data_IF_955444448589
#
_entry.id   IF_955444448589
#
_cell.length_a   1.000
_cell.length_b   1.000
_cell.length_c   1.000
_cell.angle_alpha   90.00
_cell.angle_beta   90.00
_cell.angle_gamma   90.00
#
_symmetry.space_group_name_H-M   'P 1'
#
loop_
_entity.id
_entity.type
_entity.pdbx_description
1 polymer ?
#
# COMPACT_ATOMS: atom_id res chain seq x y z
N UNK A 1 31.26 59.62 50.69
CA UNK A 1 30.24 59.99 50.10
C UNK A 1 29.88 58.99 49.47
N UNK A 2 28.63 58.36 49.86
CA UNK A 2 28.04 57.38 49.09
C UNK A 2 28.41 56.74 47.58
N UNK A 3 28.81 55.62 47.10
CA UNK A 3 28.24 55.16 45.91
C UNK A 3 27.42 54.69 45.24
N UNK A 4 26.41 55.18 44.77
CA UNK A 4 25.38 54.92 44.02
C UNK A 4 25.91 53.95 43.51
N UNK A 5 25.06 52.24 43.24
CA UNK A 5 25.10 51.58 42.75
C UNK A 5 23.84 51.13 41.77
N UNK A 6 24.14 51.31 40.82
CA UNK A 6 22.81 51.00 39.20
C UNK A 6 22.93 49.61 38.92
N UNK A 7 21.67 49.29 39.66
CA UNK A 7 20.81 47.86 39.52
C UNK A 7 20.57 48.18 37.97
N UNK A 8 21.31 47.74 37.11
CA UNK A 8 20.43 47.00 35.47
C UNK A 8 19.81 46.33 35.68
N UNK A 9 18.48 45.86 35.59
CA UNK A 9 17.44 44.25 35.73
C UNK A 9 17.43 44.31 34.42
N UNK A 10 18.52 43.24 34.26
CA UNK A 10 18.23 43.07 32.78
C UNK A 10 17.49 41.92 32.15
N UNK A 11 15.78 42.13 32.10
CA UNK A 11 15.09 41.35 31.87
C UNK A 11 14.94 40.30 30.13
N UNK A 12 16.04 39.11 30.96
CA UNK A 12 15.84 38.04 29.93
C UNK A 12 14.29 38.03 29.94
N UNK A 13 13.96 38.10 28.35
CA UNK A 13 12.27 37.54 27.99
C UNK A 13 13.09 36.14 26.85
N UNK A 14 13.25 35.14 28.14
CA UNK A 14 12.94 33.55 27.65
C UNK A 14 11.44 33.64 27.15
N UNK A 15 11.96 33.90 25.13
CA UNK A 15 10.91 33.27 24.18
C UNK A 15 11.08 32.00 24.60
N UNK A 16 9.99 31.22 25.39
CA UNK A 16 9.66 30.08 25.31
C UNK A 16 8.92 29.71 24.04
N UNK A 17 9.58 29.67 22.47
CA UNK A 17 8.82 28.86 21.91
C UNK A 17 8.61 27.66 22.12
N UNK A 18 7.45 27.11 22.98
CA UNK A 18 6.89 25.91 23.06
C UNK A 18 6.84 25.34 21.94
N UNK A 19 7.67 24.30 21.24
CA UNK A 19 7.70 23.60 20.54
C UNK A 19 8.05 22.49 20.74
N UNK A 20 6.65 21.96 21.46
CA UNK A 20 6.50 20.81 21.98
C UNK A 20 5.82 20.25 20.47
N UNK A 21 6.59 20.19 19.21
CA UNK A 21 6.28 19.55 18.33
C UNK A 21 6.50 18.01 18.41
N UNK A 22 5.15 17.49 19.15
CA UNK A 22 4.87 15.70 19.16
C UNK A 22 6.29 15.00 18.25
N UNK A 23 6.76 14.45 18.99
CA UNK A 23 7.80 13.04 18.53
C UNK A 23 7.77 12.25 19.71
N UNK A 24 6.22 11.96 19.90
CA UNK A 24 5.95 10.44 20.12
C UNK A 24 5.52 9.85 19.28
N UNK A 25 6.24 8.66 18.93
CA UNK A 25 6.44 7.38 17.73
C UNK A 25 4.69 7.43 18.43
N UNK A 26 4.08 7.06 17.41
CA UNK A 26 2.90 6.69 17.20
C UNK A 26 3.12 4.90 16.71
N UNK A 27 3.93 4.35 17.74
CA UNK A 27 3.68 2.71 17.91
C UNK A 27 2.44 2.45 17.76
N UNK A 28 1.60 1.04 16.41
CA UNK A 28 0.72 0.80 16.45
C UNK A 28 -0.12 0.60 18.18
N UNK A 29 -0.94 0.92 18.64
CA UNK A 29 -1.95 0.65 19.33
C UNK A 29 -1.41 -0.03 20.69
N UNK A 30 -0.61 0.93 21.35
CA UNK A 30 0.15 0.15 22.56
C UNK A 30 -0.88 0.39 23.44
N UNK A 31 -0.93 -1.50 23.58
CA UNK A 31 -1.93 -1.65 25.16
C UNK A 31 -3.33 -0.73 24.92
N UNK A 32 -3.56 -0.39 24.49
CA UNK A 32 -5.18 0.50 24.25
C UNK A 32 -5.99 -0.90 24.10
N UNK A 33 -7.12 -1.02 25.13
CA UNK A 33 -8.51 -2.03 24.65
C UNK A 33 -9.25 -1.79 23.85
N UNK A 34 -8.99 -0.01 23.27
CA UNK A 34 -9.60 0.19 22.25
C UNK A 34 -9.09 0.42 21.17
N UNK A 35 -7.63 0.14 20.38
CA UNK A 35 -7.45 -0.03 19.49
C UNK A 35 -8.12 0.05 17.83
N UNK A 36 -8.93 1.66 17.50
CA UNK A 36 -9.16 1.74 16.32
C UNK A 36 -8.64 0.69 15.31
N UNK A 37 -8.74 -0.09 14.62
CA UNK A 37 -8.10 -0.98 13.59
C UNK A 37 -8.00 0.11 11.87
N UNK A 38 -8.95 0.77 12.26
CA UNK A 38 -8.65 1.77 10.79
C UNK A 38 -7.62 2.62 10.37
N UNK A 39 -7.11 2.93 11.43
CA UNK A 39 -5.83 3.32 11.66
C UNK A 39 -4.47 2.49 11.11
N UNK A 40 -4.61 1.36 11.40
CA UNK A 40 -3.44 0.62 11.26
C UNK A 40 -2.74 0.56 9.67
N UNK A 41 -3.62 0.69 9.02
CA UNK A 41 -3.29 0.84 7.31
C UNK A 41 -2.44 2.12 7.17
N UNK A 42 -3.04 3.07 7.54
CA UNK A 42 -2.57 4.69 7.50
C UNK A 42 -1.06 4.78 8.18
N UNK A 43 -1.23 4.43 9.67
CA UNK A 43 -0.10 4.72 10.02
C UNK A 43 0.95 4.16 10.11
N UNK A 44 0.73 2.55 9.79
CA UNK A 44 2.00 2.01 8.99
C UNK A 44 3.06 2.24 7.93
N UNK A 45 2.20 2.71 6.96
CA UNK A 45 2.07 3.54 5.51
C UNK A 45 3.11 4.99 5.89
N UNK A 46 2.92 5.58 7.11
CA UNK A 46 3.30 6.82 7.43
C UNK A 46 4.99 6.33 7.95
N UNK A 47 4.64 5.19 8.84
CA UNK A 47 5.67 5.22 9.64
C UNK A 47 6.83 4.29 8.48
N UNK A 48 6.53 3.62 7.55
CA UNK A 48 7.73 3.05 6.40
C UNK A 48 8.01 4.79 5.87
N UNK A 49 7.23 5.56 5.35
CA UNK A 49 7.26 6.89 5.21
C UNK A 49 8.31 7.73 5.76
N UNK A 50 8.35 7.60 6.98
CA UNK A 50 9.59 8.10 7.93
C UNK A 50 11.10 7.52 7.37
N UNK A 51 10.93 5.92 7.02
CA UNK A 51 12.33 5.80 6.57
C UNK A 51 12.80 6.18 5.42
N UNK A 52 14.44 5.32 5.49
CA UNK A 52 15.10 6.14 4.22
C UNK A 52 14.57 5.48 2.76
N UNK A 53 14.64 5.72 1.86
CA UNK A 53 14.03 5.40 0.33
C UNK A 53 14.96 4.60 -0.08
N UNK A 54 14.95 3.37 -0.12
CA UNK A 54 15.91 2.57 -0.73
C UNK A 54 15.44 1.88 -2.19
N UNK A 55 16.35 2.34 -3.26
CA UNK A 55 15.96 2.07 -4.49
C UNK A 55 17.22 2.05 -5.73
N UNK A 56 17.33 2.07 -6.56
CA UNK A 56 18.31 1.91 -7.74
C UNK A 56 18.10 1.64 -9.03
N UNK A 57 18.63 2.74 -9.95
CA UNK A 57 18.55 2.58 -11.36
C UNK A 57 18.66 1.48 -11.90
N UNK A 58 18.61 0.79 -12.29
CA UNK A 58 18.74 -0.60 -12.96
C UNK A 58 19.33 0.07 -14.45
N UNK A 59 18.68 0.58 -15.41
CA UNK A 59 19.40 0.87 -16.96
C UNK A 59 17.82 1.97 -17.37
N UNK A 60 18.02 2.23 -18.13
CA UNK A 60 16.92 3.53 -18.78
C UNK A 60 17.00 2.86 -20.49
N UNK A 61 15.93 2.94 -21.09
CA UNK A 61 15.50 2.15 -22.22
C UNK A 61 14.99 2.75 -23.18
N UNK A 62 15.02 3.00 -24.63
CA UNK A 62 14.17 4.52 -25.69
C UNK A 62 13.07 3.40 -26.13
N UNK A 63 11.84 3.93 -25.92
CA UNK A 63 10.83 3.13 -26.63
C UNK A 63 10.61 4.94 -27.73
N UNK A 64 9.10 3.83 -28.47
CA UNK A 64 8.84 4.81 -29.52
C UNK A 64 8.15 5.64 -29.06
N UNK A 65 8.54 7.27 -28.81
CA UNK A 65 7.91 8.43 -28.75
C UNK A 65 7.84 8.19 -26.89
N UNK A 66 8.71 7.18 -26.31
CA UNK A 66 8.58 6.67 -24.89
C UNK A 66 9.97 6.35 -24.52
N UNK A 67 10.65 7.26 -22.95
CA UNK A 67 11.65 6.42 -22.59
C UNK A 67 11.49 5.86 -20.94
N UNK A 68 11.86 4.69 -20.97
CA UNK A 68 11.67 3.64 -19.86
C UNK A 68 12.67 4.10 -18.74
N UNK A 69 12.65 4.15 -17.77
CA UNK A 69 13.68 4.53 -16.51
C UNK A 69 13.25 2.88 -15.50
N UNK A 70 13.99 2.01 -15.40
CA UNK A 70 13.94 0.75 -14.82
C UNK A 70 14.62 1.10 -13.69
N UNK A 71 13.65 0.61 -12.65
CA UNK A 71 14.21 0.85 -11.11
C UNK A 71 14.24 -0.22 -10.30
N UNK A 72 14.79 -0.99 -9.05
CA UNK A 72 14.56 -1.88 -8.39
C UNK A 72 14.21 -0.99 -6.91
N UNK A 73 13.14 -1.43 -6.57
CA UNK A 73 13.06 -0.43 -5.41
C UNK A 73 12.89 -1.66 -4.30
N UNK A 74 13.24 -1.40 -3.18
CA UNK A 74 13.17 -2.27 -1.65
C UNK A 74 11.79 -1.49 -0.95
N UNK A 75 10.99 -1.93 -0.66
CA UNK A 75 9.59 -0.86 -0.32
C UNK A 75 10.02 -0.39 0.97
N UNK A 76 9.84 -2.37 1.54
CA UNK A 76 9.67 -2.12 3.58
C UNK A 76 10.46 -3.73 3.55
N UNK A 77 10.34 -3.89 5.28
CA UNK A 77 10.69 -5.22 5.87
C UNK A 77 9.45 -5.32 6.43
N UNK A 78 8.84 -6.60 6.07
CA UNK A 78 7.46 -7.07 6.45
C UNK A 78 7.51 -8.52 6.80
N UNK A 79 7.99 -8.52 7.92
CA UNK A 79 7.22 -10.51 8.96
C UNK A 79 6.84 -10.40 10.36
N UNK A 80 5.43 -10.11 10.14
CA UNK A 80 4.74 -10.27 11.62
C UNK A 80 5.12 -11.08 11.77
N UNK A 81 5.39 -10.79 13.72
CA UNK A 81 5.73 -11.83 14.52
C UNK A 81 6.70 -13.16 13.99
N UNK A 82 7.49 -12.46 12.92
CA UNK A 82 8.44 -13.20 12.19
C UNK A 82 8.16 -14.39 11.71
N UNK A 83 6.38 -14.14 11.27
CA UNK A 83 6.22 -15.37 10.18
C UNK A 83 6.57 -15.42 9.24
N UNK A 84 6.84 -14.50 8.24
CA UNK A 84 7.07 -14.60 6.93
C UNK A 84 8.00 -13.95 5.85
N UNK A 85 8.10 -15.42 5.27
CA UNK A 85 9.37 -14.53 4.24
C UNK A 85 9.17 -14.66 2.75
N UNK A 86 10.11 -14.46 1.99
CA UNK A 86 11.20 -13.27 2.55
C UNK A 86 10.10 -11.90 3.12
N UNK A 87 11.16 -11.39 4.25
CA UNK A 87 10.71 -10.05 4.96
C UNK A 87 11.15 -9.17 4.20
N UNK A 88 11.79 -9.28 3.20
CA UNK A 88 12.19 -8.17 2.75
C UNK A 88 11.29 -8.16 1.19
N UNK A 89 10.98 -6.62 0.96
CA UNK A 89 10.08 -6.76 -0.02
C UNK A 89 10.47 -6.05 -0.88
N UNK A 90 10.93 -6.32 -2.51
CA UNK A 90 11.36 -6.16 -3.63
C UNK A 90 10.56 -5.66 -4.82
N UNK A 91 10.24 -4.94 -5.56
CA UNK A 91 9.75 -4.53 -6.60
C UNK A 91 10.55 -3.66 -8.07
N UNK A 92 10.00 -4.34 -8.92
CA UNK A 92 10.55 -3.64 -10.16
C UNK A 92 9.81 -2.24 -10.55
N UNK A 93 10.15 -1.59 -10.39
CA UNK A 93 9.04 -0.17 -10.76
C UNK A 93 9.89 0.81 -11.97
N UNK A 94 8.67 0.41 -13.23
CA UNK A 94 9.41 0.89 -14.33
C UNK A 94 8.64 2.54 -14.37
N UNK A 95 9.23 3.69 -14.86
CA UNK A 95 8.65 4.49 -15.06
C UNK A 95 8.75 5.31 -16.48
N UNK A 96 7.57 5.10 -17.49
CA UNK A 96 7.20 5.51 -18.50
C UNK A 96 7.07 6.67 -18.88
N UNK A 97 8.09 7.25 -19.58
CA UNK A 97 8.25 8.99 -19.71
C UNK A 97 8.17 9.34 -21.40
N UNK A 98 6.80 9.93 -22.13
CA UNK A 98 6.37 10.68 -23.14
C UNK A 98 6.97 12.06 -23.38
N UNK A 99 7.68 11.84 -24.80
CA UNK A 99 8.52 12.93 -25.10
C UNK A 99 7.65 14.02 -24.88
N UNK A 100 6.64 14.54 -24.50
CA UNK A 100 5.65 15.32 -24.24
C UNK A 100 4.97 15.50 -23.06
N UNK A 101 5.98 15.08 -21.70
CA UNK A 101 4.89 14.75 -20.49
C UNK A 101 4.07 15.88 -19.86
N UNK A 102 2.92 15.57 -19.71
CA UNK A 102 2.27 16.44 -18.44
C UNK A 102 3.01 16.55 -16.93
N UNK A 103 2.50 17.51 -16.79
CA UNK A 103 3.19 17.49 -14.84
C UNK A 103 2.21 18.03 -14.55
N UNK A 104 3.09 17.63 -12.84
CA UNK A 104 2.04 17.80 -11.60
C UNK A 104 1.29 16.01 -11.28
N UNK A 105 0.64 15.43 -12.38
CA UNK A 105 -0.18 14.39 -12.18
C UNK A 105 0.94 12.88 -13.26
N UNK A 106 1.10 12.18 -12.46
CA UNK A 106 1.25 10.35 -13.08
C UNK A 106 0.14 9.23 -12.87
N UNK A 107 0.19 8.34 -13.80
CA UNK A 107 -0.62 7.47 -13.56
C UNK A 107 -0.06 6.56 -13.11
N UNK A 108 -0.17 5.70 -11.67
CA UNK A 108 0.69 4.52 -11.38
C UNK A 108 -0.57 3.09 -11.68
N UNK A 109 0.18 2.43 -12.08
CA UNK A 109 -0.23 0.96 -12.46
C UNK A 109 0.43 -0.15 -11.17
N UNK A 110 -0.44 -0.68 -10.42
CA UNK A 110 -0.43 -1.56 -9.52
C UNK A 110 -0.21 -2.98 -10.17
N UNK A 111 1.19 -4.16 -10.84
CA UNK A 111 0.93 -4.92 -12.02
C UNK A 111 1.35 -6.02 -10.85
N UNK A 112 1.25 -7.23 -11.55
CA UNK A 112 1.86 -8.70 -11.00
C UNK A 112 3.38 -8.30 -11.08
N UNK A 113 3.69 -10.06 -10.80
CA UNK A 113 5.11 -10.49 -10.82
C UNK A 113 5.25 -11.69 -10.10
N UNK A 114 6.71 -12.47 -10.47
CA UNK A 114 7.23 -12.97 -9.14
C UNK A 114 8.31 -12.80 -8.95
N UNK A 115 9.02 -12.57 -8.05
CA UNK A 115 10.39 -12.03 -7.55
C UNK A 115 10.97 -12.92 -6.61
N UNK A 116 10.36 -13.92 -6.44
CA UNK A 116 10.67 -15.17 -5.79
C UNK A 116 10.45 -16.29 -5.86
N UNK A 117 11.06 -17.30 -6.14
CA UNK A 117 10.82 -19.01 -6.41
C UNK A 117 11.52 -19.94 -5.85
N UNK A 118 11.25 -20.20 -5.10
CA UNK A 118 11.89 -21.93 -3.56
C UNK A 118 12.98 -20.61 -2.27
N UNK A 119 12.32 -19.73 -2.40
CA UNK A 119 13.11 -18.95 -1.43
C UNK A 119 13.93 -17.68 -2.19
N UNK A 120 14.24 -18.26 -3.36
CA UNK A 120 15.39 -17.55 -4.28
C UNK A 120 14.71 -16.55 -5.04
N UNK A 121 15.72 -15.39 -4.88
CA UNK A 121 15.12 -13.98 -6.15
C UNK A 121 15.31 -14.28 -7.39
N UNK A 122 14.04 -14.05 -8.14
CA UNK A 122 13.99 -14.01 -9.29
C UNK A 122 13.34 -12.66 -10.16
N UNK A 123 13.47 -12.89 -11.28
CA UNK A 123 13.28 -11.57 -12.44
C UNK A 123 12.07 -12.04 -12.67
N UNK A 124 10.44 -12.21 -12.80
CA UNK A 124 9.47 -12.48 -13.12
C UNK A 124 9.19 -11.44 -14.19
N UNK A 125 8.53 -11.50 -15.15
CA UNK A 125 7.89 -10.17 -16.37
C UNK A 125 6.39 -10.12 -15.72
N UNK A 126 5.92 -9.06 -15.26
CA UNK A 126 3.92 -9.06 -15.40
C UNK A 126 3.77 -9.14 -16.31
N UNK A 127 2.37 -9.97 -16.22
CA UNK A 127 1.31 -9.76 -17.05
C UNK A 127 0.36 -9.36 -17.15
N UNK A 128 -0.25 -8.69 -16.42
CA UNK A 128 -1.37 -7.93 -15.92
C UNK A 128 -1.36 -6.63 -16.64
N UNK A 129 -0.18 -6.03 -16.96
CA UNK A 129 -0.26 -5.00 -17.85
C UNK A 129 1.08 -4.75 -18.44
N UNK A 130 1.00 -5.47 -19.75
CA UNK A 130 2.26 -5.06 -20.46
C UNK A 130 3.00 -3.85 -20.98
N UNK A 131 4.24 -4.28 -21.38
CA UNK A 131 5.24 -3.06 -21.15
C UNK A 131 4.55 -2.07 -22.41
N UNK A 132 4.48 -3.42 -23.64
CA UNK A 132 3.59 -2.67 -24.86
C UNK A 132 1.93 -1.79 -24.70
N UNK A 133 1.44 -2.26 -23.76
CA UNK A 133 0.21 -1.51 -23.40
C UNK A 133 0.56 -0.21 -22.32
N UNK A 134 1.41 -0.24 -21.78
CA UNK A 134 1.82 0.99 -20.52
C UNK A 134 2.62 1.89 -21.16
N UNK A 135 3.49 1.80 -22.57
CA UNK A 135 3.95 2.55 -23.18
C UNK A 135 2.62 3.58 -24.12
N UNK A 136 2.09 2.55 -24.60
CA UNK A 136 0.93 3.22 -25.63
C UNK A 136 0.20 4.48 -25.02
N UNK A 137 0.04 3.70 -23.47
CA UNK A 137 -1.20 4.74 -22.62
C UNK A 137 -0.32 6.35 -22.14
N UNK A 138 1.00 5.55 -22.04
CA UNK A 138 1.75 7.13 -21.60
C UNK A 138 2.22 7.84 -22.79
N UNK A 139 2.73 7.16 -24.48
CA UNK A 139 2.14 8.09 -25.64
C UNK A 139 1.08 8.62 -26.16
N UNK A 140 -0.01 7.99 -25.67
CA UNK A 140 -1.26 8.58 -26.56
C UNK A 140 -1.98 9.39 -25.50
N UNK A 141 -1.90 9.75 -24.23
CA UNK A 141 -2.25 10.58 -23.12
C UNK A 141 -1.09 11.31 -22.66
N UNK A 142 -0.21 11.23 -23.30
CA UNK A 142 1.05 12.02 -22.69
C UNK A 142 1.84 12.48 -21.27
N UNK A 143 0.84 11.21 -20.58
CA UNK A 143 1.05 11.05 -18.73
C UNK A 143 2.10 10.15 -18.79
N UNK A 144 2.75 10.43 -17.50
CA UNK A 144 3.90 9.60 -16.96
C UNK A 144 3.23 8.44 -16.54
N UNK A 145 3.56 7.23 -16.71
CA UNK A 145 3.34 5.68 -16.34
C UNK A 145 4.23 5.28 -15.60
N UNK A 146 3.98 4.72 -14.13
CA UNK A 146 4.74 4.00 -12.94
C UNK A 146 4.01 3.07 -12.74
N UNK A 147 4.58 1.78 -13.28
CA UNK A 147 4.28 0.52 -13.03
C UNK A 147 4.87 -0.26 -12.18
N UNK A 148 4.69 -0.49 -11.16
CA UNK A 148 5.09 -0.81 -9.84
C UNK A 148 4.51 -2.68 -9.82
N UNK A 149 5.44 -3.81 -10.20
CA UNK A 149 5.62 -4.77 -10.42
C UNK A 149 5.87 -5.94 -8.74
N UNK A 150 5.51 -7.03 -8.91
CA UNK A 150 5.12 -8.00 -8.10
C UNK A 150 4.69 -7.47 -6.71
N UNK A 151 3.43 -7.07 -7.01
CA UNK A 151 2.51 -6.64 -6.07
C UNK A 151 1.38 -7.72 -5.87
N UNK A 152 1.49 -8.61 -4.87
CA UNK A 152 2.31 -8.82 -3.34
C UNK A 152 3.80 -9.40 -4.22
N UNK A 153 4.27 -8.89 -3.29
CA UNK A 153 5.73 -9.68 -3.11
C UNK A 153 5.28 -11.24 -2.98
N UNK A 154 6.24 -12.18 -4.19
CA UNK A 154 5.70 -13.14 -4.36
C UNK A 154 7.04 -14.23 -5.43
N UNK A 155 7.21 -15.46 -4.42
CA UNK A 155 6.48 -16.61 -3.04
C UNK A 155 6.60 -15.75 -2.20
N UNK A 156 5.28 -16.16 -0.37
CA UNK A 156 5.76 -16.19 0.46
C UNK A 156 5.23 -17.33 1.08
N UNK A 157 6.15 -17.49 1.90
CA UNK A 157 5.94 -18.41 2.75
C UNK A 157 5.63 -18.46 4.38
N UNK A 158 4.74 -18.48 5.24
CA UNK A 158 4.46 -17.98 6.29
C UNK A 158 4.63 -19.31 7.30
N UNK A 159 5.16 -19.14 8.57
CA UNK A 159 5.63 -19.97 9.25
C UNK A 159 4.71 -20.86 9.22
N UNK A 160 4.97 -22.15 9.56
CA UNK A 160 4.34 -23.63 9.81
C UNK A 160 3.79 -24.40 8.35
N UNK A 161 3.81 -23.42 7.47
CA UNK A 161 2.98 -23.42 6.20
C UNK A 161 4.31 -24.12 5.40
N UNK A 162 3.50 -25.38 4.65
CA UNK A 162 4.86 -26.44 4.39
C UNK A 162 5.46 -26.18 2.70
N UNK A 163 4.65 -25.20 2.60
CA UNK A 163 4.65 -24.21 1.00
C UNK A 163 4.50 -22.79 0.33
N UNK A 164 5.15 -22.39 0.08
CA UNK A 164 5.05 -21.06 -0.48
C UNK A 164 3.87 -21.08 -1.21
N UNK A 165 3.07 -20.05 -0.83
CA UNK A 165 2.10 -19.16 -1.77
C UNK A 165 2.27 -18.17 -2.24
N UNK A 166 0.98 -17.91 -3.66
CA UNK A 166 1.41 -16.55 -4.09
C UNK A 166 -0.27 -15.91 -4.50
N UNK A 167 -0.46 -15.01 -4.48
CA UNK A 167 -1.47 -14.19 -4.93
C UNK A 167 -3.07 -14.76 -4.03
N UNK A 168 -4.14 -15.09 -4.12
CA UNK A 168 -4.93 -14.99 -3.20
C UNK A 168 -4.59 -16.23 -2.13
N UNK A 169 -3.82 -16.93 -2.70
CA UNK A 169 -3.45 -17.72 -1.76
C UNK A 169 -2.72 -17.41 -0.38
N UNK A 170 -2.01 -16.38 -0.63
CA UNK A 170 -1.30 -15.68 0.01
C UNK A 170 -2.09 -14.59 0.86
N UNK A 171 -3.15 -13.70 0.09
CA UNK A 171 -3.75 -12.95 0.74
C UNK A 171 -5.02 -13.84 1.97
N UNK A 172 -5.31 -15.07 1.42
CA UNK A 172 -6.63 -15.73 1.93
C UNK A 172 -5.84 -16.04 3.52
N UNK A 173 -4.32 -16.76 3.37
CA UNK A 173 -3.53 -17.14 4.34
C UNK A 173 -3.46 -16.05 5.70
N UNK A 174 -2.97 -15.26 5.20
CA UNK A 174 -2.82 -14.02 6.11
C UNK A 174 -4.07 -13.42 6.70
N UNK A 175 -5.30 -13.53 6.17
CA UNK A 175 -6.10 -13.03 6.76
C UNK A 175 -6.77 -14.16 7.72
N UNK A 176 -6.44 -15.43 7.54
CA UNK A 176 -6.32 -16.34 9.05
C UNK A 176 -5.99 -16.07 9.84
N UNK A 177 -4.58 -16.15 9.20
CA UNK A 177 -3.19 -15.87 10.53
C UNK A 177 -4.17 -14.48 11.56
N UNK A 178 -3.95 -13.52 10.68
CA UNK A 178 -4.78 -12.39 11.26
C UNK A 178 -5.79 -12.79 12.05
N UNK A 179 -6.92 -13.49 12.11
CA UNK A 179 -8.10 -14.00 12.86
C UNK A 179 -7.58 -14.82 14.32
N UNK A 180 -6.72 -15.75 13.72
CA UNK A 180 -6.13 -16.57 14.87
C UNK A 180 -5.44 -15.37 16.43
N UNK A 181 -5.06 -14.12 16.17
CA UNK A 181 -4.54 -13.72 17.14
C UNK A 181 -4.84 -11.90 16.72
N UNK A 182 -6.05 -11.74 16.13
CA UNK A 182 -6.57 -9.89 15.94
C UNK A 182 -5.53 -8.51 16.37
N UNK A 183 -5.59 -9.31 17.90
CA UNK A 183 -5.00 -7.90 18.81
C UNK A 183 -3.53 -7.86 18.53
N UNK A 184 -2.67 -9.15 18.47
CA UNK A 184 -1.14 -9.16 18.08
C UNK A 184 -0.81 -9.20 16.68
N UNK A 185 -1.66 -9.32 16.09
CA UNK A 185 -1.47 -9.85 14.02
C UNK A 185 -2.07 -9.01 13.20
N UNK A 186 -2.18 -7.29 14.02
CA UNK A 186 -2.67 -6.66 13.12
C UNK A 186 -2.11 -6.09 11.46
N UNK A 187 -1.12 -6.63 11.72
CA UNK A 187 -0.42 -6.05 10.68
C UNK A 187 0.06 -7.34 9.42
N UNK A 188 -0.79 -8.33 9.92
CA UNK A 188 -0.35 -9.57 8.96
C UNK A 188 -1.72 -9.40 7.57
N UNK A 189 -2.49 -8.74 8.06
CA UNK A 189 -2.91 -8.78 6.58
C UNK A 189 -2.57 -8.27 5.16
N UNK A 190 -2.09 -8.99 4.25
CA UNK A 190 -1.36 -8.57 3.64
C UNK A 190 -1.76 -7.60 2.06
N UNK A 191 -2.55 -6.84 2.34
CA UNK A 191 -3.23 -5.79 1.58
C UNK A 191 -2.70 -4.53 2.46
N UNK A 192 -1.90 -4.62 3.72
CA UNK A 192 -1.19 -3.63 4.18
C UNK A 192 0.21 -3.21 3.78
N UNK A 193 1.01 -4.19 3.37
CA UNK A 193 2.39 -3.83 2.56
C UNK A 193 2.06 -4.42 1.38
N UNK A 194 1.30 -4.67 0.86
CA UNK A 194 0.72 -3.89 -1.14
C UNK A 194 0.63 -2.58 -1.21
N UNK A 195 -0.18 -2.01 -0.20
CA UNK A 195 -0.47 -0.59 -0.31
C UNK A 195 0.90 0.54 0.47
N UNK A 196 1.95 0.01 1.20
CA UNK A 196 2.69 0.19 1.46
C UNK A 196 4.04 0.48 0.66
N UNK A 197 4.16 -0.66 -0.11
CA UNK A 197 5.09 -0.91 -1.54
C UNK A 197 4.38 0.29 -2.60
N UNK A 198 3.33 0.67 -3.02
CA UNK A 198 2.78 1.07 -3.58
C UNK A 198 3.08 3.19 -2.93
N UNK A 199 2.96 3.35 -2.03
CA UNK A 199 3.16 4.64 -1.48
C UNK A 199 4.66 4.59 -1.37
N UNK A 200 5.83 3.94 -1.23
CA UNK A 200 7.18 3.58 -1.69
C UNK A 200 7.83 4.26 -3.00
N UNK A 201 6.54 3.80 -3.85
CA UNK A 201 7.22 3.63 -5.65
C UNK A 201 6.73 5.61 -5.48
N UNK A 202 5.88 5.72 -5.22
CA UNK A 202 5.30 7.18 -5.33
C UNK A 202 6.28 7.80 -5.04
N UNK A 203 7.02 7.53 -3.68
CA UNK A 203 8.01 8.64 -3.05
C UNK A 203 9.11 8.68 -4.25
N UNK A 204 9.26 7.60 -4.76
CA UNK A 204 10.68 7.52 -5.55
C UNK A 204 10.35 8.37 -6.98
N UNK A 205 9.10 8.29 -7.38
CA UNK A 205 8.35 8.47 -8.43
C UNK A 205 8.72 10.46 -8.41
N UNK A 206 8.24 10.83 -6.90
CA UNK A 206 8.41 12.71 -6.68
C UNK A 206 9.81 12.93 -6.32
N UNK A 207 10.39 11.67 -6.26
CA UNK A 207 11.94 12.28 -6.07
C UNK A 207 12.72 12.74 -7.64
N UNK A 208 12.09 11.08 -8.39
CA UNK A 208 13.24 11.17 -9.87
C UNK A 208 12.46 12.24 -11.03
N UNK A 209 11.15 12.41 -10.45
CA UNK A 209 10.49 12.84 -11.56
C UNK A 209 10.21 14.60 -11.64
N UNK A 210 10.86 15.48 -10.39
CA UNK A 210 11.45 16.92 -10.05
C UNK A 210 10.54 17.76 -11.50
N UNK A 211 11.65 17.04 -12.63
CA UNK A 211 11.21 18.26 -13.67
C UNK A 211 9.78 18.52 -14.23
N UNK A 212 9.41 17.21 -14.01
CA UNK A 212 7.33 17.41 -14.12
C UNK A 212 6.93 17.68 -13.02
N UNK A 213 7.46 18.11 -11.77
CA UNK A 213 6.93 18.52 -10.72
C UNK A 213 5.97 17.49 -10.58
N UNK A 214 5.81 16.70 -10.56
CA UNK A 214 4.87 14.89 -10.26
C UNK A 214 4.58 15.10 -8.53
N UNK A 215 3.65 14.69 -8.29
CA UNK A 215 3.03 15.18 -6.92
C UNK A 215 2.06 14.71 -6.52
N UNK A 216 1.26 14.18 -7.47
CA UNK A 216 -0.23 13.86 -6.93
C UNK A 216 0.00 12.73 -8.20
N UNK A 217 -1.19 11.60 -7.57
CA UNK A 217 -1.15 10.01 -8.43
C UNK A 217 -2.71 9.94 -9.00
N UNK A 218 -2.98 9.16 -10.14
CA UNK A 218 -3.64 8.11 -10.23
C UNK A 218 -3.54 7.00 -10.71
N UNK A 219 -4.51 5.61 -9.48
CA UNK A 219 -3.99 4.47 -9.21
C UNK A 219 -4.86 3.40 -10.09
N UNK A 220 -4.08 2.39 -10.43
CA UNK A 220 -4.93 1.60 -11.29
C UNK A 220 -4.60 0.30 -10.93
N UNK A 221 -5.42 -1.28 -10.79
CA UNK A 221 -5.26 -2.33 -10.78
C UNK A 221 -6.41 -3.05 -11.11
N UNK A 222 -5.85 -4.60 -11.20
CA UNK A 222 -6.75 -5.38 -11.43
C UNK A 222 -7.10 -6.87 -10.22
N UNK A 223 -8.20 -7.28 -10.16
CA UNK A 223 -8.10 -7.78 -8.45
C UNK A 223 -7.66 -7.68 -7.31
N UNK A 224 -6.98 -8.29 -6.81
CA UNK A 224 -6.32 -7.56 -5.54
C UNK A 224 -5.25 -7.00 -5.77
N UNK A 225 -4.87 -6.10 -6.63
CA UNK A 225 -4.01 -4.96 -7.54
C UNK A 225 -5.80 -3.36 -7.31
N UNK A 226 -6.18 -3.81 -8.12
CA UNK A 226 -7.83 -3.06 -7.72
C UNK A 226 -8.60 -2.54 -6.12
N UNK A 227 -8.30 -3.70 -5.16
CA UNK A 227 -8.32 -3.42 -3.72
C UNK A 227 -7.03 -2.69 -3.01
N UNK A 228 -5.56 -2.65 -3.54
CA UNK A 228 -4.52 -2.02 -3.62
C UNK A 228 -5.20 -0.38 -3.81
N UNK A 229 -5.56 -0.14 -4.80
CA UNK A 229 -6.11 1.32 -5.06
C UNK A 229 -6.75 1.66 -4.11
N UNK A 230 -7.71 0.61 -4.05
CA UNK A 230 -8.69 1.20 -2.73
C UNK A 230 -8.36 1.96 -1.68
N UNK A 231 -7.20 1.04 -0.90
CA UNK A 231 -6.94 1.46 0.34
C UNK A 231 -5.73 2.54 -0.04
N UNK A 232 -5.12 2.42 -0.71
CA UNK A 232 -4.11 3.09 -1.62
C UNK A 232 -5.08 5.02 -1.31
N UNK A 233 -5.51 4.84 -1.73
CA UNK A 233 -6.84 5.72 -1.86
C UNK A 233 -7.33 6.48 -0.46
N UNK A 234 -7.31 5.68 0.59
CA UNK A 234 -7.54 6.01 1.89
C UNK A 234 -6.22 5.96 2.76
N UNK A 235 -5.48 5.76 2.13
CA UNK A 235 -4.03 5.58 3.18
C UNK A 235 -3.22 6.78 2.51
N UNK A 236 -3.11 7.12 1.26
CA UNK A 236 -2.17 8.01 0.51
C UNK A 236 -3.15 9.27 0.29
N UNK A 237 -2.09 10.64 1.14
CA UNK A 237 -3.09 11.63 0.68
C UNK A 237 -2.90 12.06 -0.86
N UNK A 238 -1.55 11.79 -1.32
CA UNK A 238 -0.86 12.31 -2.82
C UNK A 238 -1.78 11.33 -3.91
N UNK A 239 -2.75 10.33 -3.89
CA UNK A 239 -3.64 10.13 -4.58
C UNK A 239 -5.12 10.62 -4.20
N UNK A 240 -5.43 11.22 -5.70
CA UNK A 240 -6.36 11.81 -6.12
C UNK A 240 -7.76 11.20 -6.41
N UNK A 241 -7.08 10.27 -7.92
CA UNK A 241 -8.15 9.24 -8.10
C UNK A 241 -8.00 8.07 -8.11
N UNK A 242 -8.88 7.11 -8.14
CA UNK A 242 -8.64 5.39 -9.09
C UNK A 242 -9.45 4.93 -9.68
N UNK A 243 -8.89 3.57 -10.54
CA UNK A 243 -9.14 3.50 -11.54
C UNK A 243 -9.46 1.37 -11.83
N UNK A 244 -10.28 1.10 -10.37
CA UNK A 244 -9.87 -0.40 -10.27
C UNK A 244 -10.66 -1.35 -10.83
N UNK A 245 -9.80 -2.43 -11.58
CA UNK A 245 -10.73 -3.43 -12.49
C UNK A 245 -10.83 -4.60 -11.78
N UNK A 246 -12.01 -5.08 -11.73
CA UNK A 246 -12.28 -6.65 -11.51
C UNK A 246 -12.55 -7.16 -10.20
N UNK A 247 -12.75 -5.66 -9.36
CA UNK A 247 -13.10 -5.49 -8.07
C UNK A 247 -13.55 -4.38 -7.36
N UNK A 248 -15.10 -4.83 -6.85
CA UNK A 248 -15.41 -3.39 -5.78
C UNK A 248 -16.41 -4.51 -4.88
N UNK A 249 -15.34 -5.42 -3.83
CA UNK A 249 -15.53 -5.40 -2.70
C UNK A 249 -15.35 -4.46 -1.84
N UNK A 250 -16.43 -3.76 -1.81
CA UNK A 250 -16.75 -2.22 -0.97
C UNK A 250 -18.19 -3.28 0.03
N UNK A 251 -18.06 -2.92 1.25
CA UNK A 251 -18.76 -4.11 2.20
C UNK A 251 -18.54 -5.07 1.82
N UNK A 252 -17.49 -5.53 2.32
CA UNK A 252 -17.06 -6.99 2.29
C UNK A 252 -17.94 -8.03 2.68
N UNK A 253 -18.76 -8.13 2.84
CA UNK A 253 -19.61 -9.06 3.82
C UNK A 253 -20.92 -9.00 3.25
N UNK A 254 -21.53 -7.40 2.52
CA UNK A 254 -22.63 -7.48 1.71
C UNK A 254 -21.99 -8.04 0.70
N UNK A 255 -20.56 -8.01 -0.39
CA UNK A 255 -20.65 -8.36 -1.37
C UNK A 255 -20.07 -9.86 -1.04
N UNK A 256 -19.39 -10.63 -0.59
CA UNK A 256 -19.38 -11.97 -0.57
C UNK A 256 -20.94 -12.64 0.15
N UNK A 257 -22.02 -12.39 0.59
CA UNK A 257 -23.17 -12.71 0.22
C UNK A 257 -23.68 -12.71 -0.96
N UNK A 258 -23.63 -11.48 -1.34
CA UNK A 258 -24.06 -11.16 -2.78
C UNK A 258 -23.21 -12.44 -3.96
N UNK A 259 -22.20 -12.57 -3.75
CA UNK A 259 -21.39 -13.68 -4.04
C UNK A 259 -22.13 -14.69 -4.62
N UNK A 260 -21.84 -15.09 -3.18
CA UNK A 260 -22.47 -16.56 -2.40
C UNK A 260 -24.13 -16.71 -3.28
N UNK A 261 -24.86 -16.30 -2.90
CA UNK A 261 -26.47 -15.97 -3.60
C UNK A 261 -26.52 -15.89 -5.00
N UNK A 262 -25.44 -15.64 -5.56
CA UNK A 262 -25.47 -15.18 -7.31
C UNK A 262 -24.88 -16.26 -7.94
N UNK A 263 -24.34 -17.14 -7.21
CA UNK A 263 -24.01 -18.46 -8.04
C UNK A 263 -24.84 -19.83 -7.04
N UNK A 264 -25.60 -19.41 -6.45
CA UNK A 264 -27.24 -20.77 -6.43
C UNK A 264 -26.56 -21.44 -4.62
N UNK A 265 -26.00 -20.64 -3.62
CA UNK A 265 -25.32 -21.01 -2.19
C UNK A 265 -23.95 -22.15 -2.67
N UNK A 266 -23.59 -21.40 -3.68
CA UNK A 266 -22.15 -21.81 -3.66
C UNK A 266 -20.74 -20.63 -3.90
N UNK A 267 -19.51 -20.66 -4.12
CA UNK A 267 -18.39 -20.03 -4.57
C UNK A 267 -17.76 -20.22 -5.34
N UNK A 268 -17.58 -19.21 -6.22
CA UNK A 268 -16.80 -18.98 -7.65
C UNK A 268 -15.39 -19.93 -7.52
N UNK A 269 -15.05 -20.26 -8.41
CA UNK A 269 -13.39 -21.07 -8.36
C UNK A 269 -12.33 -20.16 -7.70
N UNK A 270 -12.44 -18.54 -8.34
CA UNK A 270 -11.75 -17.63 -7.67
C UNK A 270 -11.82 -17.50 -6.11
N UNK A 271 -12.37 -17.66 -5.28
CA UNK A 271 -12.78 -18.06 -4.11
C UNK A 271 -12.39 -18.94 -3.15
N UNK A 272 -11.77 -20.10 -4.14
CA UNK A 272 -11.50 -21.85 -3.60
C UNK A 272 -10.14 -21.27 -2.47
N UNK A 273 -8.79 -20.60 -2.66
CA UNK A 273 -8.39 -19.98 -1.51
C UNK A 273 -8.91 -19.31 -0.08
N UNK A 274 -10.07 -18.97 -0.45
CA UNK A 274 -10.21 -18.10 0.87
C UNK A 274 -11.55 -19.52 1.56
N UNK A 275 -12.38 -20.30 0.80
CA UNK A 275 -12.95 -21.65 1.62
C UNK A 275 -12.04 -22.69 1.90
N UNK A 276 -10.34 -22.76 1.32
CA UNK A 276 -9.59 -23.57 1.88
C UNK A 276 -8.98 -22.90 3.01
N UNK A 277 -9.13 -21.64 3.68
CA UNK A 277 -8.93 -21.29 5.44
C UNK A 277 -9.73 -21.40 5.70
N UNK A 278 -11.13 -21.56 5.36
CA UNK A 278 -12.48 -21.85 6.36
C UNK A 278 -12.92 -19.87 6.12
N UNK A 279 -12.59 -19.44 5.14
CA UNK A 279 -13.09 -17.74 5.60
C UNK A 279 -14.33 -17.69 5.35
N UNK A 280 -14.95 -18.53 4.32
CA UNK A 280 -16.66 -18.79 3.91
C UNK A 280 -17.21 -18.71 5.46
N UNK A 281 -16.71 -19.67 6.52
CA UNK A 281 -17.78 -20.03 7.99
C UNK A 281 -17.33 -18.86 8.85
N UNK A 282 -16.13 -17.75 8.81
CA UNK A 282 -16.22 -16.92 9.49
C UNK A 282 -16.37 -15.59 9.20
N UNK A 283 -16.89 -15.51 8.06
CA UNK A 283 -17.77 -13.91 7.67
C UNK A 283 -18.42 -13.26 8.38
N UNK A 284 -19.07 -13.69 9.18
CA UNK A 284 -20.07 -13.06 10.26
C UNK A 284 -19.32 -13.25 11.82
N UNK A 285 -17.88 -13.74 11.85
CA UNK A 285 -17.57 -13.88 12.94
C UNK A 285 -17.09 -12.22 13.45
N UNK A 286 -16.86 -12.39 15.09
CA UNK A 286 -16.03 -10.98 15.30
C UNK A 286 -14.62 -10.74 14.98
N UNK A 287 -13.63 -11.56 14.56
CA UNK A 287 -12.05 -11.62 14.28
C UNK A 287 -12.66 -11.82 12.78
N UNK A 288 -13.42 -11.60 11.98
CA UNK A 288 -13.49 -11.17 10.31
C UNK A 288 -14.04 -9.82 10.59
N UNK A 289 -15.10 -9.64 11.47
CA UNK A 289 -15.20 -7.52 11.39
C UNK A 289 -14.44 -6.94 11.94
N UNK A 290 -13.02 -7.55 12.94
CA UNK A 290 -12.45 -6.77 13.10
C UNK A 290 -11.05 -6.36 11.89
N UNK A 291 -11.09 -7.56 11.14
CA UNK A 291 -10.34 -7.63 9.84
C UNK A 291 -10.50 -6.51 8.88
N UNK A 292 -12.13 -6.74 8.76
CA UNK A 292 -12.62 -5.85 7.98
C UNK A 292 -12.39 -4.15 7.98
N UNK A 293 -11.95 -3.80 9.10
CA UNK A 293 -11.54 -2.40 9.57
C UNK A 293 -10.68 -1.91 8.81
N UNK A 294 -9.65 -3.12 8.57
CA UNK A 294 -8.44 -2.31 7.86
C UNK A 294 -8.55 -2.66 6.59
N UNK A 295 -9.33 -3.85 6.26
CA UNK A 295 -9.32 -4.44 4.36
C UNK A 295 -10.74 -3.68 4.07
N UNK A 296 -11.51 -3.16 4.08
CA UNK A 296 -12.80 -2.67 4.10
C UNK A 296 -12.95 -1.39 3.62
N UNK A 297 -12.93 -1.04 2.67
CA UNK A 297 -12.79 0.60 2.16
C UNK A 297 -14.46 1.16 2.73
N UNK A 298 -15.76 0.52 2.93
CA UNK A 298 -16.63 1.21 3.35
C UNK A 298 -16.51 1.44 4.84
N UNK A 299 -15.60 0.28 6.12
CA UNK A 299 -15.22 0.52 6.99
C UNK A 299 -14.70 2.06 7.56
N UNK A 300 -13.99 2.84 6.60
CA UNK A 300 -13.88 4.22 7.06
C UNK A 300 -14.81 5.25 6.48
N UNK A 301 -15.48 4.60 6.22
CA UNK A 301 -17.22 5.74 6.29
C UNK A 301 -17.46 6.77 7.16
N UNK A 302 -16.97 6.03 8.52
CA UNK A 302 -17.22 6.67 9.57
C UNK A 302 -16.24 7.08 10.61
N UNK A 303 -14.82 6.95 9.95
CA UNK A 303 -13.72 7.02 10.47
C UNK A 303 -12.94 8.70 9.84
N UNK A 304 -11.72 9.52 10.56
CA UNK A 304 -10.88 10.86 9.92
C UNK A 304 -11.01 10.62 8.52
N UNK A 305 -10.46 9.40 7.68
CA UNK A 305 -10.23 9.13 6.39
C UNK A 305 -11.18 8.64 5.66
N UNK A 306 -13.12 8.78 6.32
CA UNK A 306 -14.25 9.16 5.55
C UNK A 306 -14.01 10.12 3.85
N UNK A 307 -13.41 11.47 4.34
CA UNK A 307 -13.10 12.35 3.25
C UNK A 307 -12.03 11.81 1.82
N UNK A 308 -11.37 10.90 2.15
CA UNK A 308 -11.06 10.19 0.89
C UNK A 308 -11.68 9.11 0.44
N UNK A 309 -12.62 8.53 0.84
CA UNK A 309 -13.50 7.94 -0.02
C UNK A 309 -14.42 8.48 -0.93
N UNK A 310 -14.60 10.22 -0.94
CA UNK A 310 -15.11 11.21 -1.93
C UNK A 310 -13.98 11.44 -2.74
N UNK A 311 -13.18 11.20 -3.35
CA UNK A 311 -12.08 10.75 -4.64
C UNK A 311 -12.51 10.15 -5.23
N UNK A 312 -12.18 10.71 -6.73
CA UNK A 312 -12.99 10.40 -8.41
C UNK A 312 -12.73 8.71 -8.15
N UNK A 313 -13.79 7.92 -9.06
CA UNK A 313 -13.63 6.73 -9.40
C UNK A 313 -13.79 6.37 -10.52
N UNK A 314 -12.24 5.92 -11.40
CA UNK A 314 -13.52 5.85 -13.03
C UNK A 314 -13.46 4.62 -12.97
#
# INVERSE_FOLDING_TARGET
MKKTYLVVIVLFFISTKVYTLLHNNIFFCRNSPECDLSHVLPDYREQISGTPLKYTLINTAPLAQVVVRHYELLSQHWSPDDMVTPAQWRHNVDIYIPETAKEHHALVVVNNGINYDKGVQITGKPGDFPQETLASISRDTNTIVISVSDIPNQYLTFQDDKKPLKEDESVSRSWALFMEAPEQRKLMPLNIPMVTALSQAMRLAKKELTQWNINSFIITGISKRGWTTWLSAIADPDVEAIVPFAIDLLDIDASLEHIYQSYGGNWPITFYPYYQQGIDEKIKSPTFTQLRQIIDPLRYLNTIYQPRLAIPKY
#
